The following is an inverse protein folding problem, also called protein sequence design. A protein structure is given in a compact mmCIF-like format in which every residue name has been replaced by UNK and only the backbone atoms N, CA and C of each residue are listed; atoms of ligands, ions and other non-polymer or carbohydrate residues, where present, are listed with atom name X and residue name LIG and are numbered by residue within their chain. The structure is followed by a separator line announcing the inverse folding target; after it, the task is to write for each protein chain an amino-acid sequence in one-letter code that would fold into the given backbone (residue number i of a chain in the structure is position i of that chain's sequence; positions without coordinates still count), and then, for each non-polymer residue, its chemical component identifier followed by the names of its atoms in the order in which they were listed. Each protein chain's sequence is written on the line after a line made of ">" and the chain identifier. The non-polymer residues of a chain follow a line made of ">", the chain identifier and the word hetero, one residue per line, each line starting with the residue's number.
data_IF_985403599664
#
_entry.id   IF_985403599664
#
_cell.length_a   1.000
_cell.length_b   1.000
_cell.length_c   1.000
_cell.angle_alpha   90.00
_cell.angle_beta   90.00
_cell.angle_gamma   90.00
#
_symmetry.space_group_name_H-M   'P 1'
#
loop_
_entity.id
_entity.type
_entity.pdbx_description
1 polymer ?
#
# COMPACT_ATOMS: atom_id res chain seq x y z
N UNK A 1 16.58 -20.40 9.47
CA UNK A 1 16.44 -20.53 7.72
C UNK A 1 15.50 -19.63 7.45
N UNK A 2 15.49 -18.80 7.17
CA UNK A 2 14.11 -18.03 6.74
C UNK A 2 13.77 -18.18 5.19
N UNK A 3 12.94 -18.96 4.83
CA UNK A 3 12.88 -19.35 3.59
C UNK A 3 11.10 -18.61 2.99
N UNK A 4 11.56 -17.81 2.03
CA UNK A 4 10.38 -16.62 1.62
C UNK A 4 9.77 -17.35 0.41
N UNK A 5 8.65 -17.94 0.92
CA UNK A 5 7.67 -19.20 -0.38
C UNK A 5 7.14 -18.02 -1.27
N UNK A 6 7.43 -17.09 -2.54
CA UNK A 6 6.71 -16.50 -3.51
C UNK A 6 6.76 -17.48 -4.60
N UNK A 7 5.36 -17.90 -5.08
CA UNK A 7 4.85 -18.82 -5.63
C UNK A 7 5.78 -18.81 -7.25
N UNK A 8 6.41 -19.58 -7.74
CA UNK A 8 7.13 -19.91 -8.92
C UNK A 8 8.59 -18.82 -9.08
N UNK A 9 9.23 -18.85 -8.16
CA UNK A 9 10.49 -18.32 -8.63
C UNK A 9 11.62 -19.32 -7.41
N UNK A 10 12.24 -19.94 -7.93
CA UNK A 10 13.75 -20.63 -7.57
C UNK A 10 14.51 -19.72 -7.17
N UNK A 11 14.45 -19.13 -6.03
CA UNK A 11 15.74 -18.08 -5.12
C UNK A 11 17.04 -18.95 -4.56
N UNK A 12 18.08 -19.18 -5.39
CA UNK A 12 19.40 -19.73 -4.77
C UNK A 12 19.73 -19.18 -3.24
N UNK A 13 19.64 -19.97 -2.32
CA UNK A 13 19.43 -19.46 -0.75
C UNK A 13 21.26 -18.76 -0.96
N UNK A 14 22.33 -19.20 -1.29
CA UNK A 14 23.58 -19.04 -1.84
C UNK A 14 23.94 -17.55 -1.71
N UNK A 15 22.74 -16.52 -1.98
CA UNK A 15 22.85 -14.78 -1.99
C UNK A 15 22.45 -14.30 -1.18
N UNK A 16 21.91 -14.73 -0.21
CA UNK A 16 21.68 -13.75 1.44
C UNK A 16 22.20 -14.71 2.06
N UNK A 17 24.00 -15.29 2.26
CA UNK A 17 24.84 -15.73 3.50
C UNK A 17 25.62 -14.55 3.74
N UNK A 18 25.21 -14.17 5.15
CA UNK A 18 25.75 -12.78 5.55
C UNK A 18 27.64 -13.42 5.54
N UNK A 19 28.11 -12.24 5.22
CA UNK A 19 29.72 -12.66 4.55
C UNK A 19 30.61 -12.44 6.41
N UNK A 20 30.05 -11.77 7.94
CA UNK A 20 30.43 -12.16 8.58
C UNK A 20 29.32 -12.37 9.67
N UNK A 21 29.94 -12.61 10.93
CA UNK A 21 29.10 -13.11 12.17
C UNK A 21 27.96 -11.57 12.48
N UNK A 22 28.77 -10.85 12.32
CA UNK A 22 28.26 -9.34 12.83
C UNK A 22 27.10 -9.15 11.64
N UNK A 23 27.19 -9.30 10.23
CA UNK A 23 26.15 -9.09 9.43
C UNK A 23 24.83 -10.51 9.86
N UNK A 24 25.46 -11.75 10.24
CA UNK A 24 24.38 -12.39 10.59
C UNK A 24 23.29 -12.22 11.90
N UNK A 25 24.36 -11.34 12.96
CA UNK A 25 23.06 -11.03 13.76
C UNK A 25 22.50 -10.09 13.43
N UNK A 26 23.14 -9.33 12.82
CA UNK A 26 21.86 -7.89 12.02
C UNK A 26 21.06 -8.62 11.50
N UNK A 27 21.43 -9.41 10.71
CA UNK A 27 20.03 -9.81 9.84
C UNK A 27 18.91 -10.65 11.16
N UNK A 28 19.48 -11.06 11.74
CA UNK A 28 18.74 -11.86 12.66
C UNK A 28 17.98 -11.03 13.37
N UNK A 29 18.13 -10.14 14.20
CA UNK A 29 17.73 -8.73 14.67
C UNK A 29 16.87 -7.88 13.82
N UNK A 30 17.05 -8.00 12.31
CA UNK A 30 15.73 -7.41 11.46
C UNK A 30 14.83 -8.49 11.22
N UNK A 31 15.12 -9.60 10.62
CA UNK A 31 14.12 -10.15 10.90
C UNK A 31 13.22 -10.76 12.29
N UNK A 32 13.34 -10.32 13.48
CA UNK A 32 12.62 -10.77 14.37
C UNK A 32 11.67 -8.79 14.56
N UNK A 33 12.88 -7.86 14.39
CA UNK A 33 12.11 -6.91 14.33
C UNK A 33 11.20 -6.48 13.38
N UNK A 34 11.32 -7.04 11.98
CA UNK A 34 10.27 -6.71 10.97
C UNK A 34 9.07 -7.80 11.48
N UNK A 35 8.93 -9.18 11.79
CA UNK A 35 8.49 -9.83 12.30
C UNK A 35 7.43 -9.05 13.48
N UNK A 36 7.78 -8.36 13.78
CA UNK A 36 7.04 -7.76 15.50
C UNK A 36 6.22 -6.36 14.28
N UNK A 37 7.10 -5.75 13.52
CA UNK A 37 6.11 -4.79 12.53
C UNK A 37 5.16 -5.01 12.30
N UNK A 38 5.39 -6.34 11.06
CA UNK A 38 3.85 -6.44 10.13
C UNK A 38 3.10 -7.22 11.00
N UNK A 39 2.89 -7.08 12.08
CA UNK A 39 1.94 -7.46 13.19
C UNK A 39 1.05 -6.51 13.31
N UNK A 40 1.70 -4.93 13.36
CA UNK A 40 0.99 -4.01 13.66
C UNK A 40 -0.11 -3.71 12.24
N UNK A 41 -1.17 -2.03 12.84
CA UNK A 41 -1.63 -1.18 12.01
C UNK A 41 -0.81 -1.50 10.48
N UNK A 42 -1.44 -1.86 9.00
CA UNK A 42 -0.69 -1.05 7.97
C UNK A 42 0.51 0.17 7.87
N UNK A 43 -0.40 1.10 8.27
CA UNK A 43 -0.21 1.97 8.46
C UNK A 43 1.50 2.00 9.30
N UNK A 44 1.85 1.55 10.18
CA UNK A 44 2.88 1.40 11.23
C UNK A 44 3.77 0.68 10.75
N UNK A 45 2.84 -0.52 10.44
CA UNK A 45 3.85 -1.66 9.83
C UNK A 45 4.69 -1.17 8.63
N UNK A 46 4.11 -0.26 7.22
CA UNK A 46 4.89 0.04 6.72
C UNK A 46 6.46 0.87 6.70
N UNK A 47 5.62 1.79 7.84
CA UNK A 47 6.86 2.79 8.57
C UNK A 47 7.98 2.53 9.35
N UNK A 48 7.54 1.29 9.84
CA UNK A 48 8.17 0.74 11.27
C UNK A 48 9.99 -0.47 9.96
N UNK A 49 8.69 -0.87 9.54
CA UNK A 49 9.42 -1.63 8.42
C UNK A 49 10.39 -1.19 7.38
N UNK A 50 10.01 -0.28 7.38
CA UNK A 50 11.01 1.33 6.25
C UNK A 50 12.21 1.43 7.16
N UNK A 51 11.77 2.24 8.46
CA UNK A 51 13.31 2.65 9.18
C UNK A 51 14.07 1.41 9.80
N UNK A 52 13.34 0.34 9.83
CA UNK A 52 14.38 -0.97 9.90
C UNK A 52 15.01 -1.54 8.71
N UNK A 53 14.52 -1.35 7.86
CA UNK A 53 15.33 -1.89 6.55
C UNK A 53 16.15 -0.75 6.26
N UNK A 54 16.41 0.62 6.65
CA UNK A 54 17.09 1.83 6.70
C UNK A 54 18.20 1.28 7.62
N UNK A 55 17.80 0.91 8.90
CA UNK A 55 19.09 1.16 9.79
C UNK A 55 19.58 -0.13 9.51
N UNK A 56 18.89 -1.21 9.04
CA UNK A 56 19.79 -2.55 8.77
C UNK A 56 20.81 -2.46 7.26
N UNK A 57 20.65 -1.72 6.18
CA UNK A 57 20.86 -1.50 5.33
C UNK A 57 22.50 -0.56 5.72
N UNK A 58 22.29 0.51 6.90
CA UNK A 58 23.26 1.01 7.06
C UNK A 58 24.25 0.07 8.33
N UNK A 59 23.90 -0.78 8.63
CA UNK A 59 24.57 -2.18 9.56
C UNK A 59 25.34 -3.05 8.98
N UNK A 60 25.03 -3.57 7.73
CA UNK A 60 25.83 -4.57 6.46
C UNK A 60 26.48 -3.86 5.51
N UNK A 61 27.25 -4.52 5.34
CA UNK A 61 28.54 -3.55 4.20
C UNK A 61 28.44 -4.48 3.29
N UNK A 62 27.16 -5.90 3.26
CA UNK A 62 26.96 -6.38 1.69
C UNK A 62 26.11 -5.58 0.72
N UNK A 63 26.39 -5.12 -0.44
CA UNK A 63 25.85 -5.04 -1.63
C UNK A 63 24.59 -5.51 -1.82
N UNK A 64 24.46 -6.83 -1.76
CA UNK A 64 23.46 -7.90 -1.89
C UNK A 64 22.33 -7.60 -0.93
N UNK A 65 22.75 -7.41 -0.01
CA UNK A 65 21.86 -7.33 1.71
C UNK A 65 21.34 -5.87 1.77
N UNK A 66 21.78 -4.49 0.61
CA UNK A 66 21.05 -3.74 0.58
C UNK A 66 19.89 -3.87 -0.38
N UNK A 67 20.70 -4.57 -1.52
CA UNK A 67 19.91 -4.33 -3.03
C UNK A 67 18.21 -5.66 -2.91
N UNK A 68 18.69 -6.40 -1.69
CA UNK A 68 17.68 -7.30 -1.02
C UNK A 68 16.48 -6.46 -0.27
N UNK A 69 16.64 -5.42 0.43
CA UNK A 69 16.14 -4.63 1.36
C UNK A 69 15.63 -3.75 0.43
N UNK A 70 16.02 -2.91 -0.51
CA UNK A 70 15.28 -2.18 -0.99
C UNK A 70 13.94 -2.90 -1.95
N UNK A 71 14.03 -4.05 -2.66
CA UNK A 71 13.54 -4.49 -3.12
C UNK A 71 12.01 -4.86 -2.18
N UNK A 72 12.50 -5.48 -0.90
CA UNK A 72 11.77 -5.42 -0.04
C UNK A 72 10.42 -4.19 0.22
N UNK A 73 11.27 -3.05 0.81
CA UNK A 73 10.82 -2.15 0.78
C UNK A 73 9.29 -1.68 -0.24
N UNK A 74 9.91 -1.66 -1.36
CA UNK A 74 8.99 -1.91 -2.36
C UNK A 74 8.29 -2.28 -2.83
N UNK A 75 7.86 -4.19 -2.82
CA UNK A 75 7.20 -4.74 -2.78
C UNK A 75 6.10 -4.83 -1.67
N UNK A 76 6.56 -4.17 -0.01
CA UNK A 76 6.04 -4.39 0.60
C UNK A 76 4.57 -2.79 0.26
N UNK A 77 5.42 -1.85 -0.19
CA UNK A 77 4.54 -0.69 -0.82
C UNK A 77 3.56 -1.50 -2.09
N UNK A 78 4.10 -1.74 -2.98
CA UNK A 78 3.21 -2.21 -4.09
C UNK A 78 2.00 -3.06 -3.36
N UNK A 79 2.51 -3.91 -2.26
CA UNK A 79 1.20 -4.27 -1.79
C UNK A 79 -0.16 -3.55 -1.67
N UNK A 80 0.11 -2.92 -0.63
CA UNK A 80 -0.34 -1.67 0.29
C UNK A 80 -1.33 -0.89 -0.89
N UNK A 81 -0.33 -0.77 -2.18
CA UNK A 81 -0.88 0.05 -3.53
C UNK A 81 -1.94 -0.80 -3.88
N UNK A 82 -1.56 -2.16 -4.25
CA UNK A 82 -2.60 -2.70 -4.99
C UNK A 82 -4.20 -3.08 -3.83
N UNK A 83 -3.86 -3.09 -2.51
CA UNK A 83 -4.83 -2.83 -1.95
C UNK A 83 -5.73 -1.91 -1.65
N UNK A 84 -5.09 -0.37 -1.28
CA UNK A 84 -5.88 0.56 -1.51
C UNK A 84 -6.72 0.52 -2.89
N UNK A 85 -6.24 -0.21 -4.32
CA UNK A 85 -6.67 0.23 -5.46
C UNK A 85 -7.45 -0.69 -5.01
N UNK A 86 -7.68 -1.80 -4.61
CA UNK A 86 -9.12 -2.32 -4.78
C UNK A 86 -9.87 -2.33 -3.99
N UNK A 87 -9.56 -1.66 -2.60
CA UNK A 87 -10.71 -1.00 -1.78
C UNK A 87 -11.39 0.03 -2.62
N UNK A 88 -10.64 0.89 -3.80
CA UNK A 88 -11.14 2.37 -4.35
C UNK A 88 -12.00 1.38 -5.25
N UNK A 89 -11.63 0.37 -6.45
CA UNK A 89 -12.46 -0.29 -7.04
C UNK A 89 -13.56 -0.35 -6.61
N UNK A 90 -13.66 -1.54 -5.22
CA UNK A 90 -14.90 -1.42 -4.65
C UNK A 90 -15.58 -0.60 -4.20
N UNK A 91 -15.28 0.32 -4.01
CA UNK A 91 -16.33 1.78 -3.73
C UNK A 91 -16.86 2.15 -4.78
N UNK A 92 -15.90 2.43 -6.12
CA UNK A 92 -16.46 2.65 -7.23
C UNK A 92 -17.77 2.07 -7.55
N UNK A 93 -17.46 0.85 -7.62
CA UNK A 93 -18.63 -0.39 -7.69
C UNK A 93 -20.13 -0.31 -7.37
N UNK A 94 -19.48 0.71 -5.85
CA UNK A 94 -20.75 0.50 -4.92
C UNK A 94 -21.50 2.03 -5.11
N UNK A 95 -20.68 3.05 -5.97
CA UNK A 95 -20.83 4.18 -6.24
C UNK A 95 -21.86 3.94 -7.77
N UNK A 96 -21.49 3.23 -8.38
CA UNK A 96 -22.14 2.63 -9.77
C UNK A 96 -23.29 2.27 -9.15
N UNK A 97 -23.99 1.15 -8.32
CA UNK A 97 -24.98 0.71 -7.95
C UNK A 97 -25.92 2.07 -7.42
N UNK A 98 -25.63 2.64 -6.73
CA UNK A 98 -26.27 3.88 -6.35
C UNK A 98 -26.63 4.52 -7.08
N UNK A 99 -25.66 5.16 -7.88
CA UNK A 99 -26.26 5.85 -9.21
C UNK A 99 -27.15 5.43 -10.12
N UNK A 100 -27.35 3.99 -10.55
CA UNK A 100 -28.15 3.06 -11.11
C UNK A 100 -29.20 3.12 -10.47
N UNK A 101 -29.51 2.89 -9.27
CA UNK A 101 -30.94 2.72 -8.53
C UNK A 101 -31.14 4.35 -8.30
N UNK A 102 -30.57 5.43 -8.42
CA UNK A 102 -31.04 6.54 -8.69
C UNK A 102 -30.99 7.03 -9.71
N UNK A 103 -31.41 6.79 -10.88
CA UNK A 103 -31.86 7.82 -12.14
C UNK A 103 -30.62 8.01 -12.92
N UNK A 104 -29.50 7.80 -12.10
CA UNK A 104 -27.58 8.55 -13.10
C UNK A 104 -27.79 9.12 -11.69
N UNK A 105 -27.92 9.81 -10.57
CA UNK A 105 -27.42 10.57 -9.87
C UNK A 105 -26.25 10.24 -8.44
N UNK A 106 -24.89 10.56 -9.11
CA UNK A 106 -23.64 10.12 -8.29
C UNK A 106 -24.31 10.25 -6.28
N UNK A 107 -23.77 9.59 -5.89
CA UNK A 107 -24.06 10.16 -3.87
C UNK A 107 -23.25 11.26 -4.00
N UNK A 108 -23.61 12.25 -2.97
CA UNK A 108 -22.73 13.60 -2.47
C UNK A 108 -21.78 13.16 -1.70
N UNK A 109 -21.58 11.84 -0.94
CA UNK A 109 -20.43 11.70 -0.06
C UNK A 109 -20.83 9.84 -0.27
N UNK A 110 -19.82 9.36 0.61
CA UNK A 110 -19.33 8.00 0.51
C UNK A 110 -19.93 7.75 1.64
N UNK A 111 -21.03 8.48 2.61
CA UNK A 111 -21.90 7.70 3.65
C UNK A 111 -23.05 7.60 3.11
N UNK A 112 -23.36 7.99 2.18
CA UNK A 112 -25.09 7.58 1.67
C UNK A 112 -24.94 6.37 0.98
N UNK A 113 -23.83 5.73 0.67
CA UNK A 113 -23.46 4.22 0.12
C UNK A 113 -23.68 3.30 1.36
N UNK A 114 -23.86 3.61 2.78
CA UNK A 114 -24.00 3.04 3.79
C UNK A 114 -25.65 2.82 4.71
N UNK A 115 -25.67 1.63 4.87
CA UNK A 115 -25.78 0.77 4.94
C UNK A 115 -25.97 -0.30 3.39
N UNK A 116 -26.47 0.28 2.41
CA UNK A 116 -27.15 -0.64 1.52
C UNK A 116 -26.19 -0.52 0.41
N UNK A 117 -25.38 -0.04 0.32
CA UNK A 117 -24.15 -0.76 -0.75
C UNK A 117 -23.06 -1.15 -0.46
N UNK A 118 -22.69 -0.67 1.02
CA UNK A 118 -21.32 -1.19 1.60
C UNK A 118 -21.86 -1.41 3.21
N UNK A 119 -21.07 -1.94 3.68
CA UNK A 119 -21.17 -1.94 5.18
C UNK A 119 -20.88 -0.77 6.10
N UNK A 120 -19.72 0.14 5.81
CA UNK A 120 -18.92 0.96 5.98
C UNK A 120 -18.44 1.85 5.34
N UNK A 121 -18.00 3.45 5.50
CA UNK A 121 -17.44 3.56 4.77
C UNK A 121 -15.81 3.21 4.34
N UNK A 122 -15.27 2.35 3.30
CA UNK A 122 -13.93 2.31 3.41
C UNK A 122 -12.93 2.65 3.51
N UNK A 123 -11.75 2.47 4.46
CA UNK A 123 -10.73 3.06 5.12
C UNK A 123 -9.51 2.83 4.09
N UNK A 124 -8.72 3.80 4.32
CA UNK A 124 -7.35 3.91 3.28
C UNK A 124 -6.35 2.67 4.38
N UNK A 125 -5.85 2.13 3.26
CA UNK A 125 -5.06 0.85 4.60
C UNK A 125 -3.51 2.00 4.90
N UNK A 126 -3.41 3.03 4.41
CA UNK A 126 -2.06 3.63 4.59
C UNK A 126 -2.04 4.54 5.63
N UNK A 127 -3.13 5.17 6.21
CA UNK A 127 -3.40 6.13 7.00
C UNK A 127 -4.70 5.72 7.84
N UNK A 128 -5.77 4.87 7.86
CA UNK A 128 -6.78 4.30 8.35
C UNK A 128 -8.04 5.31 8.35
N UNK A 129 -7.46 6.22 7.62
CA UNK A 129 -8.66 7.17 7.18
C UNK A 129 -10.02 7.01 5.66
N UNK A 130 -11.04 7.49 5.68
CA UNK A 130 -11.79 7.01 5.02
C UNK A 130 -11.41 7.76 3.75
N UNK A 131 -11.89 7.11 2.73
CA UNK A 131 -11.10 6.77 0.97
C UNK A 131 -12.09 8.80 0.57
N UNK A 132 -11.34 9.25 -0.12
CA UNK A 132 -11.89 10.74 -0.72
C UNK A 132 -12.47 10.54 -2.20
N UNK A 133 -13.52 10.78 -1.79
CA UNK A 133 -14.65 10.47 -3.36
C UNK A 133 -15.06 12.65 -4.18
N UNK A 134 -14.63 12.45 -5.26
CA UNK A 134 -14.87 13.62 -5.83
C UNK A 134 -15.58 13.41 -6.88
N UNK A 135 -17.12 14.28 -6.63
CA UNK A 135 -17.53 14.38 -8.64
C UNK A 135 -16.42 14.89 -9.55
N UNK A 136 -16.78 14.84 -10.74
CA UNK A 136 -16.29 15.49 -12.07
C UNK A 136 -17.28 15.84 -12.84
N UNK A 137 -16.93 16.73 -13.71
CA UNK A 137 -17.75 17.35 -14.69
C UNK A 137 -19.04 16.11 -15.59
N UNK A 138 -17.88 15.07 -15.80
CA UNK A 138 -18.04 13.59 -16.47
C UNK A 138 -17.31 12.89 -15.69
N UNK A 139 -18.66 12.04 -14.77
CA UNK A 139 -17.89 10.82 -13.62
C UNK A 139 -17.75 11.26 -12.08
N UNK A 140 -16.20 10.71 -11.70
CA UNK A 140 -16.09 10.68 -10.58
C UNK A 140 -14.82 10.34 -10.16
N UNK A 141 -13.89 10.57 -9.27
CA UNK A 141 -12.77 9.91 -8.42
C UNK A 141 -13.05 9.21 -7.30
N UNK A 142 -12.66 7.92 -6.99
CA UNK A 142 -12.60 7.59 -5.70
C UNK A 142 -11.11 7.27 -5.12
N UNK A 143 -10.58 7.41 -4.45
CA UNK A 143 -9.53 7.90 -4.08
C UNK A 143 -8.92 7.00 -2.77
N UNK A 144 -7.57 6.88 -2.62
CA UNK A 144 -6.82 6.40 -1.03
C UNK A 144 -5.45 7.40 -1.57
N UNK A 145 -5.09 7.83 -0.24
CA UNK A 145 -3.99 8.75 -0.05
C UNK A 145 -2.83 7.79 -0.22
N UNK A 146 -2.26 8.53 -0.79
CA UNK A 146 -0.21 7.48 -1.50
C UNK A 146 -0.09 6.65 0.08
N UNK A 147 1.23 6.41 -0.48
CA UNK A 147 2.03 5.79 0.78
C UNK A 147 2.80 6.97 1.58
N UNK A 148 2.56 8.48 1.54
CA UNK A 148 3.50 9.82 1.89
C UNK A 148 2.28 9.99 2.82
N UNK A 149 1.15 9.91 2.59
CA UNK A 149 0.27 10.16 3.75
C UNK A 149 -0.64 11.81 3.36
N UNK A 150 -0.25 11.96 2.29
CA UNK A 150 -0.45 13.21 1.47
C UNK A 150 -1.89 12.99 0.72
N UNK A 151 -2.56 14.05 0.96
CA UNK A 151 -3.81 14.37 0.08
C UNK A 151 -4.01 15.03 -1.10
N UNK A 152 -3.54 14.58 -2.44
CA UNK A 152 -3.11 14.89 -3.64
C UNK A 152 -4.65 15.49 -4.22
N UNK A 153 -5.80 15.25 -3.83
CA UNK A 153 -7.09 15.32 -4.29
C UNK A 153 -7.08 14.68 -5.27
N UNK A 154 -6.68 13.54 -5.39
CA UNK A 154 -7.28 12.10 -6.61
C UNK A 154 -6.16 12.40 -7.78
N UNK A 155 -4.88 13.20 -7.41
CA UNK A 155 -3.93 12.95 -8.78
C UNK A 155 -3.46 11.91 -8.78
N UNK A 156 -3.37 11.30 -10.08
CA UNK A 156 -2.92 10.27 -10.56
C UNK A 156 -1.23 10.21 -10.52
N UNK A 157 -0.66 8.84 -10.72
CA UNK A 157 0.65 8.77 -10.97
C UNK A 157 0.87 8.99 -12.38
N UNK A 158 2.17 9.86 -12.83
CA UNK A 158 2.23 10.10 -13.95
C UNK A 158 3.89 10.09 -14.08
N UNK A 159 4.58 9.84 -14.98
CA UNK A 159 6.10 9.81 -14.95
C UNK A 159 6.62 11.15 -14.62
N UNK A 160 6.13 12.54 -14.48
CA UNK A 160 6.59 13.72 -13.64
C UNK A 160 5.93 13.88 -12.71
N UNK A 161 5.23 12.99 -11.95
CA UNK A 161 4.77 13.25 -10.37
C UNK A 161 5.12 12.25 -9.74
N UNK A 162 6.00 13.13 -8.34
CA UNK A 162 6.58 12.20 -7.29
C UNK A 162 5.24 12.06 -5.95
N UNK A 163 4.39 12.93 -5.99
CA UNK A 163 3.25 12.82 -5.22
C UNK A 163 1.94 12.52 -5.98
N UNK A 164 1.25 11.72 -5.53
CA UNK A 164 0.14 11.20 -5.78
C UNK A 164 -0.91 9.90 -5.29
N UNK A 165 -2.05 10.23 -5.19
CA UNK A 165 -3.11 9.25 -4.65
C UNK A 165 -2.96 8.19 -5.67
N UNK A 166 -3.42 7.03 -4.61
CA UNK A 166 -3.99 6.09 -5.53
C UNK A 166 -5.64 6.20 -5.78
N UNK A 167 -5.39 6.14 -7.01
CA UNK A 167 -7.19 6.65 -7.66
C UNK A 167 -7.49 5.76 -8.50
N UNK A 168 -9.21 5.41 -8.40
CA UNK A 168 -9.85 4.76 -9.22
C UNK A 168 -10.62 6.27 -10.11
N UNK A 169 -10.32 6.27 -11.55
CA UNK A 169 -11.32 7.60 -12.14
C UNK A 169 -12.17 6.90 -12.69
N UNK A 170 -13.75 7.36 -12.80
CA UNK A 170 -14.77 6.93 -13.72
C UNK A 170 -15.08 7.76 -14.35
N UNK A 171 -15.06 8.01 -16.05
CA UNK A 171 -15.02 9.17 -16.68
C UNK A 171 -16.93 8.45 -17.65
N UNK A 172 -17.54 9.35 -18.14
CA UNK A 172 -18.63 8.95 -18.91
C UNK A 172 -18.84 9.95 -19.97
#
# INVERSE_FOLDING_TARGET
>A
MCVIFQAGARFSVKAVTPSSDQDFIAYLAFCRSSRTALTQPPTEAITNFMVLSTAYAASVTSEIAQGVLANWAKALRTHFENEARSIALRTALAVERHRLAHGGKLPSSLDELVPAYLPAVPRNPFDNQPLGFKPLLVGYIVYSRGSDGVDDGGLEKTPATTNYDVTVTVER
#
